data_IF_202929863435
#
_entry.id   IF_202929863435
#
_cell.length_a   1.000
_cell.length_b   1.000
_cell.length_c   1.000
_cell.angle_alpha   90.00
_cell.angle_beta   90.00
_cell.angle_gamma   90.00
#
_symmetry.space_group_name_H-M   'P 1'
#
loop_
_entity.id
_entity.type
_entity.pdbx_description
1 polymer ?
#
# COMPACT_ATOMS: atom_id res chain seq x y z
N UNK A 1 -7.01 -1.09 -16.81
CA UNK A 1 -7.42 -0.59 -15.47
C UNK A 1 -6.64 0.45 -15.16
N UNK A 2 -7.27 1.50 -14.46
CA UNK A 2 -6.53 2.95 -13.96
C UNK A 2 -5.71 2.94 -13.14
N UNK A 3 -5.22 3.52 -12.53
CA UNK A 3 -4.51 3.80 -11.14
C UNK A 3 -5.26 3.99 -9.93
N UNK A 4 -6.60 4.67 -10.31
CA UNK A 4 -7.30 4.87 -9.36
C UNK A 4 -8.28 3.10 -8.74
N UNK A 5 -8.35 2.79 -9.86
CA UNK A 5 -9.10 1.86 -9.64
C UNK A 5 -8.47 0.43 -8.89
N UNK A 6 -7.06 0.48 -9.64
CA UNK A 6 -5.87 -0.55 -9.03
C UNK A 6 -5.64 0.26 -7.40
N UNK A 7 -5.88 1.25 -6.70
CA UNK A 7 -5.87 2.01 -5.81
C UNK A 7 -7.00 1.56 -4.69
N UNK A 8 -7.88 1.33 -5.39
CA UNK A 8 -9.47 0.73 -4.61
C UNK A 8 -9.50 -0.04 -4.33
N UNK A 9 -8.93 -1.19 -4.91
CA UNK A 9 -8.89 -2.27 -4.85
C UNK A 9 -7.81 -3.21 -4.10
N UNK A 10 -6.75 -2.79 -4.08
CA UNK A 10 -5.34 -3.07 -3.14
C UNK A 10 -6.11 -2.37 -2.00
N UNK A 11 -6.75 -1.22 -1.78
CA UNK A 11 -7.01 -0.80 -0.33
C UNK A 11 -8.17 -2.04 0.05
N UNK A 12 -8.98 -2.40 -0.71
CA UNK A 12 -10.04 -3.23 -0.29
C UNK A 12 -9.46 -4.73 0.44
N UNK A 13 -8.58 -4.68 -0.13
CA UNK A 13 -7.64 -6.22 -0.12
C UNK A 13 -6.67 -5.91 1.18
N UNK A 14 -5.96 -5.07 0.95
CA UNK A 14 -5.50 -4.23 2.53
C UNK A 14 -6.49 -4.82 3.42
N UNK A 15 -7.78 -4.22 3.46
CA UNK A 15 -8.62 -4.30 4.64
C UNK A 15 -9.14 -5.41 5.21
N UNK A 16 -9.36 -6.29 4.04
CA UNK A 16 -9.64 -7.43 3.67
C UNK A 16 -8.64 -7.90 5.04
N UNK A 17 -7.38 -8.06 5.01
CA UNK A 17 -6.42 -8.65 5.88
C UNK A 17 -6.69 -8.01 7.48
N UNK A 18 -7.12 -7.08 7.70
CA UNK A 18 -7.34 -6.46 9.14
C UNK A 18 -6.14 -4.98 9.43
N UNK A 19 -6.09 -4.26 7.52
CA UNK A 19 -5.08 -3.33 8.01
C UNK A 19 -5.62 -2.08 7.93
N UNK A 20 -5.71 -1.01 8.76
CA UNK A 20 -6.18 0.11 8.86
C UNK A 20 -5.51 1.06 7.79
N UNK A 21 -5.76 2.00 6.64
CA UNK A 21 -5.37 2.84 6.03
C UNK A 21 -5.77 4.23 6.12
N UNK A 22 -4.47 4.94 6.42
CA UNK A 22 -4.50 6.23 6.70
C UNK A 22 -3.90 7.29 5.79
N UNK A 23 -4.54 8.08 5.13
CA UNK A 23 -3.77 8.88 4.03
C UNK A 23 -3.13 10.36 4.80
N UNK A 24 -1.97 10.90 5.15
CA UNK A 24 -1.99 12.07 5.81
C UNK A 24 -0.88 12.62 4.72
N UNK A 25 -0.75 13.78 5.19
CA UNK A 25 0.48 14.85 4.25
C UNK A 25 1.75 14.36 5.25
N UNK A 26 2.67 14.10 4.47
CA UNK A 26 3.87 13.79 5.11
C UNK A 26 5.06 14.88 5.20
N UNK A 27 5.55 15.83 6.28
CA UNK A 27 6.40 16.51 5.72
C UNK A 27 7.51 16.18 5.51
N UNK A 28 8.15 16.78 4.32
CA UNK A 28 9.64 16.24 3.96
C UNK A 28 10.51 17.50 4.33
N UNK A 29 11.41 16.95 4.92
CA UNK A 29 12.65 18.40 5.19
C UNK A 29 13.89 18.36 4.20
N UNK A 30 13.99 18.94 4.01
CA UNK A 30 15.08 19.12 2.66
C UNK A 30 17.01 18.51 2.35
N UNK A 31 16.00 17.68 3.79
CA UNK A 31 17.76 16.55 4.06
C UNK A 31 16.97 15.50 4.24
N UNK A 32 16.00 15.01 3.47
CA UNK A 32 15.31 13.80 3.98
C UNK A 32 15.06 13.30 3.06
N UNK A 33 15.00 12.33 2.73
CA UNK A 33 14.33 11.20 1.32
C UNK A 33 12.99 11.46 1.44
N UNK A 34 12.15 11.31 -0.23
CA UNK A 34 10.85 11.40 -0.01
C UNK A 34 10.60 10.13 0.18
N UNK A 35 9.16 10.94 1.51
CA UNK A 35 8.77 9.55 2.25
C UNK A 35 7.27 9.65 1.72
N UNK A 36 6.61 7.97 0.69
CA UNK A 36 5.91 7.64 0.43
C UNK A 36 4.93 7.35 1.14
N UNK A 37 5.11 6.43 2.68
CA UNK A 37 4.45 6.19 3.29
C UNK A 37 4.99 4.83 3.99
N UNK A 38 4.18 4.00 5.13
CA UNK A 38 5.16 3.20 5.76
C UNK A 38 3.78 2.51 6.74
N UNK A 39 4.02 0.62 6.84
CA UNK A 39 3.66 0.40 7.65
C UNK A 39 3.46 0.10 9.14
N UNK A 40 3.03 0.69 9.95
CA UNK A 40 3.42 0.34 11.53
C UNK A 40 2.71 -0.43 12.09
N UNK A 41 3.01 -1.35 13.09
CA UNK A 41 2.00 -2.31 13.92
C UNK A 41 2.31 -1.81 15.36
N UNK A 42 0.58 -1.45 15.90
CA UNK A 42 0.65 -0.96 17.12
C UNK A 42 -0.22 -1.99 18.05
N UNK A 43 0.08 -2.14 18.82
CA UNK A 43 -1.11 -3.43 19.53
C UNK A 43 -1.83 -4.53 18.86
N UNK A 44 -0.88 -4.98 18.15
CA UNK A 44 -1.26 -6.20 17.26
C UNK A 44 -2.18 -5.92 15.99
N UNK A 45 -2.06 -4.40 15.72
CA UNK A 45 -3.08 -3.81 14.63
C UNK A 45 -2.23 -3.14 13.43
N UNK A 46 -2.54 -3.44 12.41
CA UNK A 46 -1.86 -3.15 11.22
C UNK A 46 -2.46 -1.93 10.85
N UNK A 47 -1.07 -1.09 10.86
CA UNK A 47 -1.62 0.70 10.15
C UNK A 47 -0.83 0.95 9.51
N UNK A 48 -1.71 1.37 7.91
CA UNK A 48 -0.71 2.00 7.15
C UNK A 48 -1.09 3.49 7.07
N UNK A 49 0.28 4.06 6.70
CA UNK A 49 0.31 5.50 6.94
C UNK A 49 0.52 5.63 5.32
N UNK A 50 0.14 6.65 3.94
CA UNK A 50 0.49 6.78 2.79
C UNK A 50 0.29 8.23 2.55
N UNK A 51 1.39 8.86 2.47
CA UNK A 51 1.58 10.24 1.85
C UNK A 51 0.28 10.78 0.76
N UNK A 52 -0.33 11.66 1.38
CA UNK A 52 -1.53 12.07 0.65
C UNK A 52 -0.74 12.50 -0.50
N UNK A 53 0.41 13.48 -0.31
CA UNK A 53 0.46 13.81 -1.55
C UNK A 53 1.45 13.47 -2.47
N UNK A 54 1.20 11.72 -1.95
CA UNK A 54 1.74 10.82 -3.41
C UNK A 54 1.09 10.85 -4.57
N UNK A 55 1.82 10.47 -5.43
CA UNK A 55 1.17 10.17 -6.56
C UNK A 55 0.97 8.86 -7.20
N UNK A 56 -0.24 8.30 -8.04
CA UNK A 56 -0.68 7.36 -7.76
C UNK A 56 -0.08 6.36 -7.97
N UNK A 57 0.90 6.20 -8.49
CA UNK A 57 2.21 5.18 -8.90
C UNK A 57 2.71 4.57 -7.81
N UNK A 58 2.89 5.87 -7.10
CA UNK A 58 4.01 5.77 -5.58
C UNK A 58 2.72 5.13 -4.48
N UNK A 59 1.78 5.85 -4.55
CA UNK A 59 0.04 4.76 -3.75
C UNK A 59 0.60 3.85 -3.65
N UNK A 60 0.37 3.18 -4.67
CA UNK A 60 0.22 1.85 -5.76
C UNK A 60 1.32 0.95 -5.03
N UNK A 61 2.44 1.59 -5.38
CA UNK A 61 3.89 1.15 -4.49
C UNK A 61 4.20 0.69 -3.01
N UNK A 62 3.39 1.66 -1.84
CA UNK A 62 2.96 1.82 -0.70
C UNK A 62 2.30 0.97 -0.28
N UNK A 63 1.07 0.39 -0.79
CA UNK A 63 -0.21 -0.54 -0.91
C UNK A 63 0.43 -1.68 -0.80
N UNK A 64 1.20 -2.35 -2.72
CA UNK A 64 1.81 -3.28 -2.84
C UNK A 64 2.56 -4.26 -1.71
N UNK A 65 3.82 -2.98 -1.46
CA UNK A 65 4.96 -3.58 -0.83
C UNK A 65 4.11 -3.65 0.95
N UNK A 66 3.28 -3.23 0.88
CA UNK A 66 2.45 -3.33 2.65
C UNK A 66 1.66 -4.73 2.59
N UNK A 67 1.12 -4.96 0.96
CA UNK A 67 0.44 -6.15 0.96
C UNK A 67 1.41 -7.63 0.62
N UNK A 68 2.94 -7.49 0.61
CA UNK A 68 3.37 -8.21 0.32
C UNK A 68 3.80 -8.94 1.47
N UNK A 69 3.57 -8.45 2.86
CA UNK A 69 3.96 -8.94 4.12
C UNK A 69 2.97 -9.90 4.10
N UNK A 70 1.63 -10.60 3.93
CA UNK A 70 0.52 -10.49 4.13
C UNK A 70 0.75 -11.93 3.41
N UNK A 71 -0.14 -12.91 3.38
CA UNK A 71 -0.30 -14.20 2.29
C UNK A 71 -1.02 -14.26 1.22
N UNK A 72 -0.62 -13.34 0.46
CA UNK A 72 -1.83 -12.81 -0.59
C UNK A 72 -1.45 -13.89 -1.70
N UNK A 73 -0.32 -14.78 -1.80
CA UNK A 73 0.05 -15.87 -2.38
C UNK A 73 -1.25 -17.42 -2.25
N UNK A 74 -2.11 -17.04 -1.16
CA UNK A 74 -2.93 -18.19 -0.55
C UNK A 74 -4.56 -17.84 -1.13
N UNK A 75 -4.52 -16.59 -1.74
CA UNK A 75 -5.76 -15.93 -1.87
C UNK A 75 -5.86 -16.25 -3.74
N UNK A 76 -7.17 -15.77 -4.00
CA UNK A 76 -7.58 -15.82 -5.30
C UNK A 76 -7.54 -14.03 -5.58
N UNK A 77 -6.64 -13.75 -6.45
CA UNK A 77 -6.38 -12.32 -6.94
C UNK A 77 -6.94 -12.19 -8.36
N UNK A 78 -7.67 -11.06 -9.16
CA UNK A 78 -7.44 -10.67 -10.31
C UNK A 78 -5.78 -10.77 -10.98
N UNK A 79 -5.49 -11.27 -12.38
CA UNK A 79 -4.51 -11.17 -12.71
C UNK A 79 -3.81 -9.90 -12.54
N UNK A 80 -4.44 -8.51 -13.02
CA UNK A 80 -3.88 -7.18 -13.00
C UNK A 80 -3.27 -7.19 -11.71
N UNK A 81 -4.09 -7.58 -10.50
CA UNK A 81 -3.25 -7.55 -8.82
C UNK A 81 -2.29 -8.23 -8.57
N UNK A 82 -2.32 -9.13 -9.21
CA UNK A 82 -1.32 -10.24 -8.99
C UNK A 82 0.05 -9.33 -9.28
N UNK A 83 0.07 -9.32 -10.91
CA UNK A 83 1.42 -8.40 -11.47
C UNK A 83 1.63 -7.11 -10.58
N UNK A 84 0.81 -6.85 -10.30
CA UNK A 84 0.76 -5.09 -9.66
C UNK A 84 1.76 -5.69 -8.00
N UNK A 85 1.17 -6.93 -7.52
CA UNK A 85 2.16 -7.27 -6.44
C UNK A 85 3.49 -7.87 -6.61
N UNK A 86 3.58 -8.37 -7.52
CA UNK A 86 4.90 -9.45 -8.14
C UNK A 86 5.86 -8.23 -8.38
N UNK A 87 5.34 -7.33 -9.22
CA UNK A 87 6.15 -6.18 -9.62
C UNK A 87 6.58 -5.22 -8.16
N UNK A 88 6.11 -5.28 -7.26
CA UNK A 88 6.81 -5.08 -6.03
C UNK A 88 6.77 -6.19 -4.64
N UNK A 89 7.14 -7.04 -4.94
CA UNK A 89 8.04 -7.77 -4.25
C UNK A 89 9.24 -8.07 -3.99
N UNK A 90 9.69 -8.15 -2.76
CA UNK A 90 11.29 -8.10 -3.05
C UNK A 90 11.89 -10.05 -3.28
#
# INVERSE_FOLDING_TARGET
MDEEAIIGQLEELARGFGMQIRYEPIKQDEESKKVLGGLCILKGESLLIINSRATGKDKIKVLAEALNRFPVDQIYLRPVLREVLEKFSL
#
